data_IF_819725871102
#
_entry.id   IF_819725871102
#
_cell.length_a   1.000
_cell.length_b   1.000
_cell.length_c   1.000
_cell.angle_alpha   90.00
_cell.angle_beta   90.00
_cell.angle_gamma   90.00
#
_symmetry.space_group_name_H-M   'P 1'
#
loop_
_entity.id
_entity.type
_entity.pdbx_description
1 polymer ?
#
# COMPACT_ATOMS: atom_id res chain seq x y z
N UNK A 1 -22.92 1.47 -23.32
CA UNK A 1 -22.59 1.18 -24.76
C UNK A 1 -23.25 2.00 -25.48
N UNK A 2 -24.45 2.82 -25.72
CA UNK A 2 -25.00 3.93 -26.22
C UNK A 2 -25.28 5.14 -26.28
N UNK A 3 -24.07 5.26 -25.49
CA UNK A 3 -23.28 6.68 -25.85
C UNK A 3 -21.80 6.92 -26.01
N UNK A 4 -21.66 5.68 -26.80
CA UNK A 4 -20.46 6.36 -27.65
C UNK A 4 -21.07 6.60 -29.08
N UNK A 5 -19.69 7.04 -29.43
CA UNK A 5 -19.74 7.18 -31.00
C UNK A 5 -19.79 5.83 -32.19
N UNK A 6 -20.73 5.88 -32.99
CA UNK A 6 -21.33 4.70 -33.67
C UNK A 6 -20.14 3.84 -33.44
N UNK A 7 -19.13 4.68 -34.30
CA UNK A 7 -17.43 3.96 -35.07
C UNK A 7 -17.06 3.51 -33.64
N UNK A 8 -17.13 4.17 -32.67
CA UNK A 8 -16.45 3.19 -31.73
C UNK A 8 -16.82 1.65 -31.37
N UNK A 9 -18.61 1.96 -31.37
CA UNK A 9 -19.19 0.29 -31.01
C UNK A 9 -19.09 -0.65 -32.38
N UNK A 10 -18.73 0.06 -33.72
CA UNK A 10 -18.86 -1.02 -34.89
C UNK A 10 -17.21 -1.40 -34.39
N UNK A 11 -16.19 -0.52 -34.16
CA UNK A 11 -14.67 -1.12 -33.70
C UNK A 11 -14.68 -2.14 -33.01
N UNK A 12 -15.71 -2.13 -31.85
CA UNK A 12 -15.42 -2.90 -30.89
C UNK A 12 -16.23 -4.49 -31.35
N UNK A 13 -17.02 -4.31 -32.41
CA UNK A 13 -17.96 -5.67 -32.29
C UNK A 13 -17.46 -5.93 -33.90
N UNK A 14 -16.43 -5.46 -34.01
CA UNK A 14 -15.63 -5.86 -35.09
C UNK A 14 -14.09 -6.70 -34.42
N UNK A 15 -14.10 -6.06 -33.47
CA UNK A 15 -12.77 -6.70 -32.63
C UNK A 15 -12.04 -6.15 -32.34
N UNK A 16 -11.43 -4.48 -32.85
CA UNK A 16 -9.97 -3.67 -33.19
C UNK A 16 -9.76 -3.06 -31.49
N UNK A 17 -10.70 -3.12 -30.25
CA UNK A 17 -10.51 -2.94 -28.85
C UNK A 17 -10.33 -4.26 -28.52
N UNK A 18 -9.35 -4.36 -27.46
CA UNK A 18 -8.64 -5.74 -26.49
C UNK A 18 -9.12 -5.35 -25.32
N UNK A 19 -8.82 -4.13 -24.63
CA UNK A 19 -9.58 -3.59 -22.88
C UNK A 19 -10.12 -2.52 -22.78
N UNK A 20 -10.61 -2.75 -21.83
CA UNK A 20 -11.20 -1.07 -21.62
C UNK A 20 -11.34 -0.65 -20.15
N UNK A 21 -10.42 0.33 -20.07
CA UNK A 21 -10.06 0.54 -18.32
C UNK A 21 -11.12 1.69 -17.85
N UNK A 22 -11.22 1.76 -16.51
CA UNK A 22 -11.79 2.70 -15.80
C UNK A 22 -10.80 2.82 -14.45
N UNK A 23 -10.40 4.14 -14.32
CA UNK A 23 -9.98 5.32 -13.23
C UNK A 23 -11.54 4.94 -12.28
N UNK A 24 -11.16 4.78 -11.33
CA UNK A 24 -12.19 4.06 -10.12
C UNK A 24 -11.68 4.77 -9.07
N UNK A 25 -12.63 5.26 -8.05
CA UNK A 25 -12.65 5.43 -6.85
C UNK A 25 -13.43 4.56 -5.91
N UNK A 26 -12.82 3.57 -5.46
CA UNK A 26 -13.84 2.49 -4.63
C UNK A 26 -13.53 2.78 -2.68
N UNK A 27 -14.75 2.98 -2.34
CA UNK A 27 -14.94 3.12 -1.07
C UNK A 27 -15.27 1.82 -0.55
N UNK A 28 -14.66 1.32 0.70
CA UNK A 28 -15.44 0.09 1.38
C UNK A 28 -15.03 -0.45 0.72
N UNK A 29 -13.08 -1.14 -0.66
CA UNK A 29 -12.68 -1.68 -1.05
C UNK A 29 -12.37 -2.62 -0.02
N UNK A 30 -12.50 -3.19 1.12
CA UNK A 30 -11.81 -3.98 2.38
C UNK A 30 -13.27 -4.61 2.43
N UNK A 31 -13.95 -4.16 2.18
CA UNK A 31 -15.23 -5.44 2.26
C UNK A 31 -15.32 -6.05 1.10
N UNK A 32 -14.81 -6.04 0.42
CA UNK A 32 -15.01 -6.46 -1.15
C UNK A 32 -14.06 -8.03 -1.20
N UNK A 33 -14.67 -9.19 -2.06
CA UNK A 33 -13.75 -10.04 -1.86
C UNK A 33 -13.34 -10.16 -3.56
N UNK A 34 -14.18 -9.87 -4.40
CA UNK A 34 -13.88 -9.64 -5.69
C UNK A 34 -14.79 -9.32 -6.93
N UNK A 35 -14.66 -8.39 -7.70
CA UNK A 35 -15.58 -8.16 -8.73
C UNK A 35 -15.84 -9.41 -9.92
N UNK A 36 -16.97 -9.72 -10.43
CA UNK A 36 -17.41 -10.25 -11.64
C UNK A 36 -17.91 -9.81 -12.40
N UNK A 37 -17.03 -9.63 -13.27
CA UNK A 37 -17.41 -8.86 -15.06
C UNK A 37 -18.12 -10.07 -16.03
N UNK A 38 -19.38 -9.58 -15.91
CA UNK A 38 -20.11 -10.30 -17.12
C UNK A 38 -20.63 -9.27 -18.08
N UNK A 39 -20.15 -10.05 -19.28
CA UNK A 39 -20.39 -9.64 -21.05
C UNK A 39 -21.71 -10.26 -21.46
N UNK A 40 -22.49 -9.26 -22.00
CA UNK A 40 -23.71 -9.38 -22.81
C UNK A 40 -23.49 -9.17 -23.98
N UNK A 41 -23.81 -10.31 -24.91
CA UNK A 41 -23.78 -10.02 -26.62
C UNK A 41 -25.80 -9.79 -26.77
N UNK A 42 -25.82 -9.82 -28.16
CA UNK A 42 -27.33 -9.86 -28.84
C UNK A 42 -27.91 -11.78 -28.31
N UNK A 43 -27.26 -12.60 -27.98
CA UNK A 43 -27.90 -13.58 -27.46
C UNK A 43 -27.96 -13.59 -26.23
N UNK A 44 -27.35 -12.85 -25.56
CA UNK A 44 -27.40 -13.39 -23.91
C UNK A 44 -26.23 -13.03 -23.38
N UNK A 45 -25.53 -13.97 -22.08
CA UNK A 45 -24.15 -14.23 -21.34
C UNK A 45 -23.17 -14.52 -22.49
N UNK A 46 -22.06 -13.60 -22.56
CA UNK A 46 -20.76 -14.52 -23.36
C UNK A 46 -19.63 -15.23 -22.26
N UNK A 47 -20.02 -15.87 -22.29
CA UNK A 47 -19.39 -16.73 -21.14
C UNK A 47 -17.96 -17.20 -21.06
N UNK A 48 -17.84 -17.05 -23.04
CA UNK A 48 -15.86 -17.29 -22.73
C UNK A 48 -14.75 -16.01 -22.36
N UNK A 49 -15.93 -14.80 -22.55
CA UNK A 49 -15.40 -13.33 -22.41
C UNK A 49 -15.90 -13.00 -20.71
N UNK A 50 -16.09 -14.20 -20.04
CA UNK A 50 -16.69 -13.21 -18.26
C UNK A 50 -15.17 -13.53 -17.91
N UNK A 51 -15.36 -12.23 -16.69
CA UNK A 51 -13.44 -12.71 -15.88
C UNK A 51 -13.73 -11.75 -14.61
N UNK A 52 -12.78 -12.58 -13.82
CA UNK A 52 -13.08 -12.09 -12.27
C UNK A 52 -12.04 -10.99 -11.91
N UNK A 53 -12.01 -10.04 -11.12
CA UNK A 53 -11.06 -9.43 -10.62
C UNK A 53 -10.81 -9.37 -9.17
N UNK A 54 -9.69 -10.03 -8.25
CA UNK A 54 -10.02 -10.19 -7.11
C UNK A 54 -9.54 -8.80 -6.34
N UNK A 55 -10.50 -8.71 -5.05
CA UNK A 55 -9.78 -7.27 -4.21
C UNK A 55 -8.40 -6.83 -4.57
N UNK A 56 -7.13 -7.53 -4.39
CA UNK A 56 -5.72 -7.39 -4.13
C UNK A 56 -5.33 -6.99 -5.59
N UNK A 57 -5.99 -7.39 -6.23
CA UNK A 57 -5.44 -7.10 -7.68
C UNK A 57 -5.97 -5.63 -8.19
N UNK A 58 -7.25 -5.17 -7.44
CA UNK A 58 -7.88 -4.21 -7.70
C UNK A 58 -6.88 -3.23 -6.58
N UNK A 59 -6.33 -3.31 -5.66
CA UNK A 59 -5.40 -2.72 -4.97
C UNK A 59 -4.13 -2.62 -5.49
N UNK A 60 -3.63 -3.06 -5.89
CA UNK A 60 -2.29 -3.35 -6.75
C UNK A 60 -2.52 -2.27 -8.00
N UNK A 61 -3.88 -2.60 -8.34
CA UNK A 61 -3.35 -1.27 -9.91
C UNK A 61 -4.48 0.42 -9.01
N UNK A 62 -4.06 0.43 -8.23
CA UNK A 62 -4.86 1.84 -7.37
C UNK A 62 -6.28 2.13 -7.72
N UNK A 63 -7.01 1.02 -7.52
CA UNK A 63 -8.75 0.68 -8.18
C UNK A 63 -8.49 0.86 -9.03
N UNK A 64 -8.06 0.93 -10.75
CA UNK A 64 -8.06 0.55 -11.62
C UNK A 64 -9.23 -0.27 -12.05
N UNK A 65 -10.29 -0.41 -12.75
CA UNK A 65 -10.72 -1.89 -13.70
C UNK A 65 -10.40 -1.78 -15.13
N UNK A 66 -9.63 -3.07 -15.21
CA UNK A 66 -9.74 -3.20 -16.26
C UNK A 66 -10.63 -4.37 -16.93
N UNK A 67 -11.08 -4.58 -17.98
CA UNK A 67 -12.00 -4.93 -18.84
C UNK A 67 -11.30 -5.89 -19.83
N UNK A 68 -11.21 -6.87 -20.13
CA UNK A 68 -11.11 -7.83 -21.62
C UNK A 68 -12.31 -7.63 -22.51
N UNK A 69 -12.05 -7.36 -23.77
CA UNK A 69 -13.02 -7.38 -24.46
C UNK A 69 -12.84 -7.90 -25.39
N UNK A 70 -13.77 -8.40 -26.15
CA UNK A 70 -13.56 -9.93 -26.94
C UNK A 70 -12.80 -8.93 -28.48
N UNK A 71 -12.06 -9.91 -28.74
CA UNK A 71 -11.28 -9.36 -29.89
C UNK A 71 -11.65 -10.13 -31.47
N UNK A 72 -12.53 -10.83 -31.21
CA UNK A 72 -13.26 -11.54 -32.65
C UNK A 72 -14.70 -10.44 -32.99
N UNK A 73 -15.17 -10.85 -33.67
CA UNK A 73 -16.44 -10.33 -34.52
C UNK A 73 -17.29 -10.45 -33.89
N UNK A 74 -17.65 -9.93 -32.46
CA UNK A 74 -18.95 -9.84 -31.81
C UNK A 74 -20.12 -9.10 -31.83
N UNK A 75 -20.77 -8.97 -30.69
CA UNK A 75 -22.42 -8.22 -30.24
C UNK A 75 -22.47 -7.86 -29.14
N UNK A 76 -20.98 -7.70 -28.65
CA UNK A 76 -21.30 -6.29 -27.32
C UNK A 76 -22.00 -5.53 -26.87
N UNK A 77 -23.49 -6.04 -26.29
CA UNK A 77 -24.39 -4.79 -25.74
C UNK A 77 -23.95 -4.44 -24.25
N UNK A 78 -23.34 -5.16 -23.62
CA UNK A 78 -24.16 -4.67 -22.01
C UNK A 78 -22.24 -5.25 -21.21
N UNK A 79 -22.01 -4.62 -20.57
CA UNK A 79 -20.86 -5.00 -19.57
C UNK A 79 -21.18 -5.12 -18.42
N UNK A 80 -21.15 -6.12 -17.49
CA UNK A 80 -22.29 -5.82 -15.98
C UNK A 80 -20.66 -6.18 -14.74
N UNK A 81 -20.34 -5.24 -14.23
CA UNK A 81 -19.63 -5.44 -12.57
C UNK A 81 -20.44 -5.73 -11.86
N UNK A 82 -20.55 -7.12 -11.02
CA UNK A 82 -21.21 -7.47 -10.15
C UNK A 82 -19.99 -7.62 -8.48
N UNK A 83 -20.57 -6.91 -7.21
CA UNK A 83 -19.47 -7.16 -6.51
C UNK A 83 -19.70 -8.84 -5.78
N UNK A 84 -18.78 -9.17 -4.99
CA UNK A 84 -19.13 -9.79 -4.27
C UNK A 84 -18.17 -9.68 -2.98
N UNK A 85 -18.94 -9.47 -1.99
CA UNK A 85 -18.49 -9.02 -1.08
C UNK A 85 -18.02 -10.40 0.49
N UNK A 86 -17.05 -10.01 0.96
CA UNK A 86 -16.38 -10.66 1.96
C UNK A 86 -17.32 -11.46 2.88
N UNK A 87 -17.02 -12.69 3.45
CA UNK A 87 -18.07 -13.67 4.29
C UNK A 87 -17.98 -13.92 5.42
N UNK A 88 -16.16 -13.30 5.87
CA UNK A 88 -15.65 -13.62 7.04
C UNK A 88 -16.81 -13.33 8.43
N UNK A 89 -15.82 -13.50 9.62
CA UNK A 89 -16.75 -13.20 10.53
C UNK A 89 -16.99 -11.66 10.76
N UNK A 90 -15.96 -10.85 10.15
CA UNK A 90 -16.19 -9.28 10.10
C UNK A 90 -17.02 -8.94 9.70
N UNK A 91 -16.53 -9.21 8.08
CA UNK A 91 -17.96 -8.53 7.09
C UNK A 91 -19.11 -9.52 7.05
N UNK A 92 -19.52 -10.28 7.54
CA UNK A 92 -20.63 -11.11 7.47
C UNK A 92 -22.00 -10.22 6.81
N UNK A 93 -22.41 -10.75 6.49
CA UNK A 93 -24.29 -9.97 6.13
C UNK A 93 -25.13 -9.86 7.39
N UNK A 94 -25.02 -10.58 8.28
CA UNK A 94 -25.60 -10.70 9.62
C UNK A 94 -24.95 -9.56 10.48
N UNK A 95 -23.51 -9.10 10.21
CA UNK A 95 -22.44 -7.97 10.95
C UNK A 95 -22.95 -8.45 12.62
N UNK A 96 -22.60 -9.52 12.77
CA UNK A 96 -22.59 -10.02 14.37
C UNK A 96 -21.92 -9.17 15.41
N UNK A 97 -20.87 -9.81 14.70
CA UNK A 97 -19.38 -8.81 15.23
C UNK A 97 -18.70 -7.06 14.92
N UNK A 98 -18.91 -6.81 13.58
CA UNK A 98 -18.93 -5.87 13.25
C UNK A 98 -17.25 -5.75 12.59
N UNK A 99 -17.14 -4.68 12.13
CA UNK A 99 -15.46 -4.09 11.95
C UNK A 99 -14.75 -3.41 12.35
N UNK A 100 -13.64 -4.15 13.04
CA UNK A 100 -12.83 -3.27 14.24
C UNK A 100 -12.32 -2.09 13.87
N UNK A 101 -12.53 -1.00 14.71
CA UNK A 101 -11.84 0.05 14.81
C UNK A 101 -10.79 0.38 15.69
N UNK A 102 -9.52 0.95 15.64
CA UNK A 102 -8.79 1.96 16.56
C UNK A 102 -8.52 3.10 16.24
N UNK A 103 -8.83 4.40 18.16
CA UNK A 103 -8.30 5.09 17.68
C UNK A 103 -7.32 5.40 19.21
N UNK A 104 -6.70 6.28 18.24
CA UNK A 104 -5.47 6.58 20.32
C UNK A 104 -5.50 8.16 20.22
N UNK A 105 -6.00 8.18 21.97
CA UNK A 105 -6.80 9.68 22.39
C UNK A 105 -5.57 9.73 23.18
N UNK A 106 -4.88 11.06 23.97
CA UNK A 106 -4.40 11.69 24.23
C UNK A 106 -5.23 12.29 25.50
N UNK A 107 -5.24 11.84 26.69
CA UNK A 107 -6.21 12.53 28.16
C UNK A 107 -6.27 13.79 28.25
N UNK A 108 -7.13 14.56 27.56
CA UNK A 108 -7.31 16.10 28.01
C UNK A 108 -8.81 16.15 29.24
N UNK A 109 -7.91 16.76 30.59
CA UNK A 109 -8.94 17.38 31.03
C UNK A 109 -10.22 18.40 30.94
N UNK A 110 -9.60 19.28 29.59
CA UNK A 110 -10.43 19.85 29.28
C UNK A 110 -11.67 19.50 28.39
N UNK A 111 -11.88 18.15 27.94
CA UNK A 111 -12.74 17.06 27.84
C UNK A 111 -12.96 16.56 28.25
N UNK A 112 -13.03 16.68 29.95
CA UNK A 112 -13.76 15.93 30.91
C UNK A 112 -15.10 16.92 31.34
N UNK A 113 -16.15 16.43 31.44
CA UNK A 113 -17.59 16.73 31.79
C UNK A 113 -18.01 15.99 32.92
N UNK A 114 -18.89 16.59 34.12
CA UNK A 114 -19.40 16.07 34.86
C UNK A 114 -20.95 15.39 34.18
N UNK A 115 -21.43 14.56 34.25
CA UNK A 115 -22.68 14.29 33.78
C UNK A 115 -23.87 13.79 34.76
N UNK A 116 -25.32 13.44 34.02
CA UNK A 116 -26.36 14.18 35.04
C UNK A 116 -26.14 12.76 35.90
N UNK A 117 -25.40 11.91 36.14
CA UNK A 117 -25.14 10.75 36.88
C UNK A 117 -24.10 10.90 38.14
N UNK A 118 -23.82 12.66 38.02
CA UNK A 118 -22.75 12.67 39.07
C UNK A 118 -21.51 12.42 38.92
N UNK A 119 -20.85 11.42 37.63
CA UNK A 119 -19.63 10.82 37.00
C UNK A 119 -19.11 11.39 36.01
N UNK A 120 -17.77 11.86 35.88
CA UNK A 120 -16.82 12.69 35.13
C UNK A 120 -16.43 11.32 33.71
N UNK A 121 -17.10 12.25 32.64
CA UNK A 121 -16.36 11.18 31.73
C UNK A 121 -15.55 12.23 30.38
N UNK A 122 -14.43 11.53 29.89
CA UNK A 122 -13.88 11.91 28.67
C UNK A 122 -15.14 11.93 27.94
N UNK A 123 -15.49 12.87 26.80
CA UNK A 123 -15.95 13.18 25.43
C UNK A 123 -15.09 12.94 24.28
N UNK A 124 -15.19 11.96 23.53
CA UNK A 124 -14.92 11.63 22.52
C UNK A 124 -15.32 10.88 21.21
N UNK A 125 -15.06 11.90 20.33
CA UNK A 125 -15.83 12.17 18.77
C UNK A 125 -15.04 10.57 18.48
N UNK A 126 -16.05 9.72 17.73
CA UNK A 126 -15.40 8.98 17.09
C UNK A 126 -15.37 9.08 15.65
N UNK A 127 -13.98 8.57 15.35
CA UNK A 127 -13.57 8.70 13.55
C UNK A 127 -14.69 7.57 12.23
N UNK A 128 -15.47 6.79 13.32
CA UNK A 128 -16.15 5.96 12.60
C UNK A 128 -17.39 4.88 13.12
N UNK A 129 -18.52 5.05 12.27
CA UNK A 129 -20.29 4.75 12.57
C UNK A 129 -19.73 3.76 14.00
N UNK A 130 -20.68 3.55 15.24
CA UNK A 130 -20.53 2.57 16.38
C UNK A 130 -21.46 1.60 15.95
N UNK A 131 -20.82 0.64 16.16
CA UNK A 131 -22.11 -0.97 16.43
C UNK A 131 -22.44 -1.02 17.52
N UNK A 132 -23.73 -0.65 18.01
CA UNK A 132 -24.76 -0.61 18.66
C UNK A 132 -25.12 -1.48 19.45
N UNK A 133 -25.69 -2.65 18.20
CA UNK A 133 -26.33 -3.93 18.42
C UNK A 133 -24.96 -5.14 18.72
N UNK A 134 -24.99 -4.99 20.16
CA UNK A 134 -23.31 -6.13 20.62
C UNK A 134 -23.21 -7.62 20.47
N UNK A 135 -24.97 -8.05 21.03
CA UNK A 135 -24.93 -9.70 20.85
C UNK A 135 -23.30 -9.93 21.79
N UNK A 136 -23.38 -9.34 23.38
CA UNK A 136 -22.22 -9.78 24.07
C UNK A 136 -21.13 -9.42 23.81
N UNK A 137 -20.47 -7.83 23.39
CA UNK A 137 -19.62 -7.60 22.96
C UNK A 137 -19.76 -6.68 24.13
N UNK A 138 -18.67 -6.05 24.12
CA UNK A 138 -18.43 -3.95 24.53
C UNK A 138 -18.87 -3.10 23.67
N UNK A 139 -19.05 -1.95 24.11
CA UNK A 139 -19.33 -0.81 23.65
C UNK A 139 -17.76 -0.80 22.37
N UNK A 140 -17.47 -0.41 23.94
CA UNK A 140 -15.70 -0.42 23.16
C UNK A 140 -14.77 -0.58 24.55
N UNK A 141 -13.28 -1.21 23.99
CA UNK A 141 -13.04 -1.81 24.51
C UNK A 141 -11.51 -0.68 24.72
N UNK A 142 -10.99 -0.17 26.45
CA UNK A 142 -9.66 0.91 26.22
C UNK A 142 -8.49 0.38 26.74
N UNK A 143 -7.43 0.51 26.08
CA UNK A 143 -6.44 0.01 26.75
C UNK A 143 -4.84 1.23 27.32
N UNK A 144 -4.46 1.15 28.09
CA UNK A 144 -2.87 1.82 28.46
C UNK A 144 -2.49 1.27 27.23
N UNK A 145 -1.20 2.95 27.22
CA UNK A 145 -0.01 2.88 26.60
C UNK A 145 1.06 1.79 26.76
N UNK A 146 0.68 0.43 27.56
CA UNK A 146 0.90 -0.71 27.89
C UNK A 146 0.09 -1.57 27.37
N UNK A 147 -0.56 -1.14 26.39
CA UNK A 147 -1.96 -2.28 25.41
C UNK A 147 -2.46 -2.90 26.89
N UNK A 148 -2.58 -2.81 27.68
CA UNK A 148 -3.43 -3.66 29.12
C UNK A 148 -4.45 -2.79 28.80
N UNK A 149 -5.85 -4.16 29.23
CA UNK A 149 -6.81 -3.74 29.06
C UNK A 149 -7.42 -2.99 30.15
N UNK A 150 -8.27 -1.92 30.23
CA UNK A 150 -8.98 -1.30 31.16
C UNK A 150 -10.10 -1.47 31.47
N UNK A 151 -10.30 -1.90 32.72
CA UNK A 151 -11.70 -1.74 33.45
C UNK A 151 -12.29 -0.59 34.20
N UNK A 152 -13.88 -0.40 33.72
CA UNK A 152 -14.44 0.94 34.50
C UNK A 152 -15.01 0.60 36.24
N UNK A 153 -15.29 1.26 36.65
CA UNK A 153 -15.91 1.28 37.76
C UNK A 153 -17.54 1.23 37.24
N UNK A 154 -17.86 2.37 36.26
CA UNK A 154 -19.27 2.70 35.39
C UNK A 154 -19.28 2.04 33.86
N UNK A 155 -20.41 1.65 33.21
CA UNK A 155 -20.17 1.56 31.65
C UNK A 155 -19.84 2.69 31.17
N UNK A 156 -18.64 2.57 29.61
CA UNK A 156 -19.00 3.29 28.91
C UNK A 156 -20.24 3.75 27.92
N UNK A 157 -21.04 4.84 28.00
CA UNK A 157 -22.16 5.10 27.65
C UNK A 157 -21.57 5.70 26.02
N UNK A 158 -22.85 6.23 24.83
CA UNK A 158 -22.70 6.98 23.64
C UNK A 158 -23.72 7.97 23.46
N UNK A 159 -23.67 8.72 22.95
CA UNK A 159 -25.01 9.23 22.09
C UNK A 159 -24.44 9.78 20.75
N UNK A 160 -25.59 9.72 19.88
CA UNK A 160 -25.95 10.18 18.44
C UNK A 160 -25.39 11.69 18.10
N UNK A 161 -24.61 12.59 18.27
CA UNK A 161 -24.65 13.63 17.62
C UNK A 161 -25.09 13.74 16.03
N UNK A 162 -26.13 14.52 15.68
CA UNK A 162 -26.73 14.86 14.41
C UNK A 162 -26.43 16.82 14.11
N UNK A 163 -25.24 16.76 12.99
CA UNK A 163 -25.03 17.84 12.93
C UNK A 163 -25.57 18.66 11.69
N UNK A 164 -26.36 17.22 11.29
CA UNK A 164 -27.44 17.68 9.83
C UNK A 164 -27.80 16.55 9.26
N UNK A 165 -29.11 16.53 8.28
CA UNK A 165 -29.16 15.02 7.89
C UNK A 165 -28.95 13.94 7.18
N UNK A 166 -27.53 14.47 6.95
CA UNK A 166 -26.39 13.68 5.94
C UNK A 166 -24.73 13.96 6.97
N UNK A 167 -24.76 14.35 8.42
CA UNK A 167 -23.71 14.68 9.05
C UNK A 167 -24.04 13.98 10.60
N UNK A 168 -23.43 13.12 10.70
CA UNK A 168 -23.55 12.78 11.93
C UNK A 168 -21.97 11.90 12.72
N UNK A 169 -21.85 12.14 14.00
CA UNK A 169 -20.75 11.77 14.89
C UNK A 169 -21.46 10.72 15.85
N UNK A 170 -20.95 9.68 16.32
CA UNK A 170 -20.79 9.23 17.92
C UNK A 170 -20.07 9.69 18.96
N UNK A 171 -20.24 10.20 19.87
CA UNK A 171 -19.67 10.41 20.99
C UNK A 171 -19.61 8.87 21.81
N UNK A 172 -18.46 9.01 22.37
CA UNK A 172 -18.61 7.74 23.43
C UNK A 172 -18.11 8.37 24.78
N UNK A 173 -18.61 8.79 25.60
CA UNK A 173 -18.52 8.99 27.25
C UNK A 173 -17.41 8.06 27.89
N UNK A 174 -16.12 8.08 28.04
CA UNK A 174 -15.25 7.17 28.37
C UNK A 174 -15.18 7.00 29.93
N UNK A 175 -15.56 6.60 31.46
CA UNK A 175 -14.69 7.06 32.53
C UNK A 175 -13.61 7.82 32.99
N UNK A 176 -13.91 8.80 33.88
CA UNK A 176 -12.51 9.58 34.21
C UNK A 176 -11.53 8.51 35.16
N UNK A 177 -11.97 7.91 35.55
CA UNK A 177 -11.50 6.69 36.79
C UNK A 177 -11.50 4.77 35.99
N UNK A 178 -10.29 4.66 35.77
CA UNK A 178 -10.35 3.17 35.86
C UNK A 178 -10.26 2.17 37.27
N UNK A 179 -10.19 1.11 37.05
CA UNK A 179 -9.23 -0.10 37.94
C UNK A 179 -8.30 -0.28 37.56
N UNK A 180 -7.12 -0.32 38.21
CA UNK A 180 -5.57 -0.44 37.61
C UNK A 180 -6.00 -2.04 37.30
N UNK A 181 -5.13 -2.56 36.55
CA UNK A 181 -5.35 -4.20 36.39
C UNK A 181 -4.07 -4.93 37.00
N UNK A 182 -2.70 -3.91 38.14
CA UNK A 182 -1.72 -4.31 38.50
C UNK A 182 -2.08 -4.20 40.56
N UNK A 183 -3.10 -3.37 40.65
CA UNK A 183 -3.56 -2.95 42.02
C UNK A 183 -5.01 -3.36 42.26
N UNK A 184 -5.76 -3.62 41.37
CA UNK A 184 -7.32 -3.69 41.53
C UNK A 184 -7.94 -2.38 42.18
N UNK A 185 -7.20 -1.07 42.61
CA UNK A 185 -7.79 0.30 42.60
C UNK A 185 -8.20 0.61 42.10
N UNK A 186 -9.15 1.67 41.91
CA UNK A 186 -9.77 3.04 41.20
C UNK A 186 -9.08 3.85 41.18
N UNK A 187 -7.95 4.32 39.74
CA UNK A 187 -7.34 5.48 39.60
C UNK A 187 -8.19 6.48 38.90
N UNK A 188 -7.38 7.26 38.90
CA UNK A 188 -7.99 8.51 37.69
C UNK A 188 -6.71 8.61 36.22
N UNK A 189 -7.59 9.07 34.96
CA UNK A 189 -6.47 9.40 34.50
C UNK A 189 -5.91 10.46 34.47
N UNK A 190 -4.60 10.75 34.24
CA UNK A 190 -3.78 11.98 34.54
C UNK A 190 -3.83 12.90 32.72
N UNK A 191 -3.47 13.72 32.78
CA UNK A 191 -2.83 14.92 31.60
C UNK A 191 -1.96 14.52 31.01
N UNK A 192 -2.23 14.14 29.30
CA UNK A 192 -0.88 13.60 28.79
C UNK A 192 -1.44 11.73 28.54
N UNK A 193 -2.02 11.03 30.04
CA UNK A 193 -2.30 9.51 29.25
C UNK A 193 -2.68 9.13 28.14
N UNK A 194 -1.86 8.45 27.07
CA UNK A 194 -2.47 8.00 26.07
C UNK A 194 -3.00 6.48 26.42
N UNK A 195 -4.56 6.36 25.29
CA UNK A 195 -4.86 5.28 25.51
C UNK A 195 -5.42 5.24 24.44
N UNK A 196 -5.42 3.56 23.64
CA UNK A 196 -5.88 3.19 22.90
C UNK A 196 -7.08 2.58 22.78
N UNK A 197 -8.16 3.38 22.23
CA UNK A 197 -9.90 2.90 22.12
C UNK A 197 -9.77 1.60 21.11
N UNK A 198 -10.49 0.32 21.15
CA UNK A 198 -10.84 -0.47 20.09
C UNK A 198 -12.38 -0.65 20.29
N UNK A 199 -13.12 -0.56 19.01
CA UNK A 199 -14.78 -0.28 19.05
C UNK A 199 -15.20 -1.06 17.79
N UNK A 200 -16.15 -1.61 17.60
CA UNK A 200 -16.66 -1.98 16.16
C UNK A 200 -17.32 -0.95 15.49
N UNK A 201 -17.25 -0.94 14.02
CA UNK A 201 -18.13 -0.26 13.29
C UNK A 201 -19.39 -1.34 12.25
N UNK A 202 -20.31 -0.64 11.97
CA UNK A 202 -21.11 -1.87 11.31
C UNK A 202 -20.72 -1.80 10.07
N UNK A 203 -20.86 -3.32 9.18
CA UNK A 203 -20.54 -3.45 7.88
C UNK A 203 -21.94 -2.66 7.08
N UNK A 204 -20.94 -1.87 6.24
CA UNK A 204 -21.84 -0.93 5.50
C UNK A 204 -22.33 -1.78 4.29
N UNK A 205 -23.61 -1.91 3.91
CA UNK A 205 -24.28 -2.93 2.69
C UNK A 205 -23.92 -1.50 1.09
N UNK A 206 -22.72 -1.56 1.00
CA UNK A 206 -22.46 -1.87 -0.38
C UNK A 206 -21.30 -1.12 -0.70
N UNK A 207 -21.00 -0.85 -1.69
CA UNK A 207 -19.21 0.06 -2.30
C UNK A 207 -19.82 0.96 -3.33
N UNK A 208 -19.53 1.88 -2.91
CA UNK A 208 -19.56 3.24 -3.49
C UNK A 208 -18.34 3.18 -4.50
N UNK A 209 -18.57 2.96 -5.85
CA UNK A 209 -17.81 3.21 -7.27
C UNK A 209 -17.60 4.88 -7.56
N UNK A 210 -17.04 5.33 -7.44
CA UNK A 210 -17.09 6.72 -8.20
C UNK A 210 -16.07 6.48 -9.96
N UNK A 211 -16.60 6.34 -10.93
CA UNK A 211 -15.98 6.12 -11.97
C UNK A 211 -15.72 7.52 -12.70
N UNK A 212 -14.08 7.55 -13.17
CA UNK A 212 -13.48 8.85 -13.42
C UNK A 212 -13.30 8.91 -14.91
N UNK A 213 -11.99 8.83 -15.34
CA UNK A 213 -11.47 8.38 -16.77
C UNK A 213 -11.91 6.98 -17.56
N UNK A 214 -11.93 7.33 -18.49
CA UNK A 214 -12.08 5.84 -19.14
C UNK A 214 -11.23 6.11 -20.44
N UNK A 215 -10.71 4.56 -20.56
CA UNK A 215 -9.35 4.42 -21.68
C UNK A 215 -10.44 3.23 -22.58
N UNK A 216 -10.04 3.09 -23.59
CA UNK A 216 -10.47 1.84 -24.81
C UNK A 216 -8.96 1.93 -25.54
N UNK A 217 -8.58 0.31 -25.20
CA UNK A 217 -7.12 -0.18 -25.74
C UNK A 217 -7.26 -0.55 -27.07
N UNK A 218 -6.87 -0.72 -28.16
CA UNK A 218 -6.48 -0.91 -29.35
C UNK A 218 -5.48 -1.63 -29.79
N UNK A 219 -5.97 -2.97 -30.54
CA UNK A 219 -5.02 -4.41 -30.93
C UNK A 219 -3.43 -3.54 -31.36
N UNK A 220 -3.23 -2.01 -31.79
CA UNK A 220 -2.10 -1.89 -31.80
C UNK A 220 -1.31 -2.65 -33.40
N UNK A 221 -0.02 -1.89 -33.08
CA UNK A 221 0.57 -2.41 -34.39
C UNK A 221 0.41 -4.21 -34.61
N UNK A 222 0.63 -5.19 -35.78
CA UNK A 222 1.12 -6.58 -35.50
C UNK A 222 0.49 -7.44 -34.52
N UNK A 223 -0.98 -6.85 -33.71
CA UNK A 223 -1.26 -7.60 -32.72
C UNK A 223 -1.58 -8.96 -33.07
N UNK A 224 -2.38 -9.38 -34.24
CA UNK A 224 -3.06 -10.33 -34.92
C UNK A 224 -2.03 -11.45 -35.03
N UNK A 225 -0.70 -11.14 -35.23
CA UNK A 225 0.25 -12.48 -35.60
C UNK A 225 1.21 -12.01 -34.42
N UNK A 226 0.34 -11.59 -32.83
CA UNK A 226 1.68 -11.61 -32.29
C UNK A 226 0.81 -11.01 -30.84
N UNK A 227 -0.25 -11.72 -30.55
CA UNK A 227 -1.04 -11.79 -29.21
C UNK A 227 -0.19 -11.84 -27.99
N UNK A 228 0.82 -12.84 -28.10
CA UNK A 228 1.59 -12.83 -26.53
C UNK A 228 2.52 -12.11 -26.51
N UNK A 229 2.61 -10.94 -27.06
CA UNK A 229 4.03 -10.21 -26.42
C UNK A 229 2.95 -8.57 -25.51
N UNK A 230 3.78 -8.95 -24.60
CA UNK A 230 3.47 -8.04 -23.18
C UNK A 230 3.37 -6.59 -23.76
N UNK A 231 2.92 -5.90 -23.06
CA UNK A 231 2.98 -4.23 -23.18
C UNK A 231 4.73 -4.30 -22.92
N UNK A 232 4.85 -4.50 -21.72
CA UNK A 232 6.05 -3.77 -20.85
C UNK A 232 6.75 -5.79 -19.77
N UNK A 233 7.49 -5.83 -19.72
CA UNK A 233 7.80 -7.09 -18.45
C UNK A 233 9.19 -6.72 -17.76
N UNK A 234 9.16 -8.01 -17.30
CA UNK A 234 10.60 -7.85 -16.19
C UNK A 234 10.98 -9.43 -16.53
N UNK A 235 12.28 -9.29 -17.03
CA UNK A 235 13.11 -10.83 -16.78
C UNK A 235 14.51 -10.82 -15.91
N UNK A 236 14.11 -12.00 -15.30
CA UNK A 236 15.32 -12.58 -14.30
C UNK A 236 15.77 -13.13 -15.38
N UNK A 237 17.44 -13.03 -15.95
CA UNK A 237 18.25 -13.69 -16.58
C UNK A 237 19.49 -14.23 -15.81
N UNK A 238 19.87 -15.42 -16.35
CA UNK A 238 20.87 -15.64 -15.79
C UNK A 238 22.41 -15.65 -17.57
N UNK A 239 22.82 -13.82 -17.34
CA UNK A 239 23.65 -13.86 -18.70
C UNK A 239 24.59 -13.65 -18.32
N UNK A 240 25.71 -13.98 -19.08
CA UNK A 240 27.00 -13.74 -19.27
C UNK A 240 27.68 -12.32 -19.26
N UNK A 241 26.81 -11.53 -20.20
CA UNK A 241 26.68 -10.27 -20.09
C UNK A 241 25.50 -9.62 -20.71
N UNK A 242 25.50 -8.11 -19.86
CA UNK A 242 24.58 -7.23 -20.57
C UNK A 242 24.28 -7.42 -22.20
N UNK A 243 25.19 -7.25 -23.24
CA UNK A 243 25.26 -6.97 -24.30
C UNK A 243 24.95 -8.43 -25.43
N UNK A 244 24.83 -9.68 -24.33
CA UNK A 244 24.54 -10.92 -25.02
C UNK A 244 23.06 -11.27 -25.14
N UNK A 245 22.31 -10.28 -25.55
CA UNK A 245 21.12 -10.56 -25.96
C UNK A 245 20.11 -11.93 -26.35
N UNK A 246 21.08 -12.83 -27.23
CA UNK A 246 20.87 -13.71 -27.08
C UNK A 246 20.53 -15.20 -26.21
N UNK A 247 21.64 -14.53 -25.27
CA UNK A 247 21.63 -15.45 -23.83
C UNK A 247 20.13 -15.05 -23.01
N UNK A 248 19.69 -14.03 -23.09
CA UNK A 248 18.55 -13.55 -22.39
C UNK A 248 17.41 -14.46 -21.92
N UNK A 249 17.31 -15.07 -23.38
CA UNK A 249 15.94 -16.09 -22.91
C UNK A 249 16.66 -17.96 -23.37
N UNK A 250 17.99 -17.67 -23.33
CA UNK A 250 18.77 -18.93 -23.33
C UNK A 250 18.93 -19.40 -21.93
N UNK A 251 19.08 -20.43 -21.69
CA UNK A 251 18.75 -21.21 -19.91
C UNK A 251 17.61 -21.77 -19.28
N UNK A 252 17.86 -21.04 -18.07
CA UNK A 252 16.73 -20.71 -16.81
C UNK A 252 16.66 -18.98 -17.36
N UNK A 253 15.36 -18.70 -17.56
CA UNK A 253 14.46 -16.97 -16.92
C UNK A 253 13.54 -17.25 -16.58
N UNK A 254 12.74 -15.66 -16.30
CA UNK A 254 11.99 -15.78 -15.07
C UNK A 254 11.63 -14.84 -15.96
N UNK A 255 9.61 -14.66 -16.41
CA UNK A 255 9.42 -13.44 -17.33
C UNK A 255 8.16 -13.08 -16.36
N UNK A 256 8.07 -11.90 -16.12
CA UNK A 256 6.29 -11.88 -15.81
C UNK A 256 5.81 -10.19 -16.53
N UNK A 257 4.64 -10.16 -17.02
CA UNK A 257 4.03 -9.18 -17.68
C UNK A 257 3.82 -7.91 -16.62
N UNK A 258 4.34 -6.55 -17.31
CA UNK A 258 3.75 -5.31 -16.20
C UNK A 258 2.64 -4.68 -17.13
N UNK A 259 1.70 -4.34 -16.55
CA UNK A 259 0.46 -3.97 -17.22
C UNK A 259 0.18 -2.83 -16.11
N UNK A 260 0.78 -1.68 -17.44
CA UNK A 260 0.41 -0.54 -16.95
C UNK A 260 -0.35 0.35 -17.18
N UNK A 261 -1.34 1.08 -16.29
CA UNK A 261 -2.74 1.40 -16.42
C UNK A 261 -2.55 2.82 -17.66
N UNK A 262 -3.39 3.00 -18.31
CA UNK A 262 -3.27 4.41 -18.78
C UNK A 262 -3.62 6.00 -18.63
N UNK A 263 -4.12 5.97 -16.91
CA UNK A 263 -4.22 6.64 -16.12
C UNK A 263 -2.90 7.47 -15.03
N UNK A 264 -1.88 6.89 -15.03
CA UNK A 264 -0.79 7.19 -14.81
C UNK A 264 0.95 7.11 -15.41
N UNK A 265 0.91 8.20 -15.82
CA UNK A 265 1.63 8.41 -16.70
C UNK A 265 2.74 9.85 -16.18
N UNK A 266 4.24 10.02 -16.55
CA UNK A 266 5.45 10.83 -16.51
C UNK A 266 4.35 12.54 -16.56
N UNK A 267 4.15 12.69 -17.89
CA UNK A 267 3.19 13.85 -18.20
C UNK A 267 2.32 14.58 -17.32
N UNK A 268 1.44 13.51 -16.77
CA UNK A 268 0.49 14.19 -15.37
C UNK A 268 1.61 13.40 -14.30
N UNK A 269 2.53 13.46 -13.96
CA UNK A 269 3.55 13.64 -13.04
C UNK A 269 2.75 12.14 -11.95
N UNK A 270 2.31 11.06 -12.19
CA UNK A 270 1.76 10.21 -11.04
C UNK A 270 2.12 8.57 -12.04
N UNK A 271 2.61 7.70 -10.77
CA UNK A 271 3.37 6.67 -11.11
C UNK A 271 2.36 5.77 -9.62
N UNK A 272 2.38 4.64 -10.79
CA UNK A 272 1.46 3.21 -10.21
C UNK A 272 2.72 2.33 -9.48
N UNK A 273 2.63 1.75 -8.12
CA UNK A 273 3.09 0.69 -7.73
C UNK A 273 2.63 -0.54 -8.10
N UNK A 274 3.83 -1.23 -8.58
CA UNK A 274 3.49 -2.56 -9.12
C UNK A 274 3.93 -3.69 -8.26
N UNK A 275 3.43 -4.06 -7.16
CA UNK A 275 4.11 -5.29 -6.56
C UNK A 275 3.99 -6.72 -7.25
N UNK A 276 5.50 -7.34 -7.61
CA UNK A 276 5.46 -8.70 -7.99
C UNK A 276 5.89 -9.91 -7.17
N UNK A 277 5.11 -10.90 -7.13
CA UNK A 277 5.42 -11.54 -6.35
C UNK A 277 6.10 -12.73 -7.00
N UNK A 278 7.52 -13.11 -7.11
CA UNK A 278 8.03 -13.70 -7.54
C UNK A 278 7.91 -15.02 -6.87
N UNK A 279 7.89 -16.04 -8.46
CA UNK A 279 6.94 -17.26 -7.96
C UNK A 279 7.69 -18.00 -8.96
N UNK A 280 9.24 -19.00 -8.18
CA UNK A 280 9.78 -19.69 -8.81
C UNK A 280 9.65 -21.03 -8.96
N UNK A 281 8.66 -22.06 -8.52
CA UNK A 281 8.29 -22.80 -7.88
C UNK A 281 8.53 -24.17 -9.43
N UNK A 282 7.76 -23.44 -10.75
CA UNK A 282 8.53 -24.22 -12.07
C UNK A 282 9.61 -24.37 -12.58
N UNK A 283 10.42 -23.39 -12.12
CA UNK A 283 12.24 -23.20 -12.93
C UNK A 283 13.04 -23.98 -11.64
N UNK A 284 12.55 -24.25 -10.61
CA UNK A 284 12.94 -25.18 -9.25
C UNK A 284 12.64 -26.73 -9.93
N UNK A 285 11.32 -27.12 -10.58
CA UNK A 285 10.79 -28.56 -11.48
C UNK A 285 11.91 -28.25 -12.67
N UNK A 286 11.82 -27.05 -13.76
CA UNK A 286 12.14 -27.57 -14.80
C UNK A 286 13.81 -27.82 -15.02
N UNK A 287 14.34 -26.88 -13.93
CA UNK A 287 16.17 -27.04 -13.65
C UNK A 287 16.64 -27.90 -12.84
N UNK A 288 15.63 -28.49 -12.06
CA UNK A 288 16.35 -29.82 -11.16
C UNK A 288 16.87 -28.76 -9.90
N UNK A 289 17.35 -27.92 -9.81
CA UNK A 289 18.24 -27.13 -9.52
C UNK A 289 17.47 -26.96 -8.04
N UNK A 290 18.16 -26.50 -6.56
CA UNK A 290 18.12 -26.14 -5.35
C UNK A 290 18.23 -24.70 -4.98
N UNK A 291 18.85 -24.40 -6.35
CA UNK A 291 19.26 -22.82 -5.97
C UNK A 291 19.06 -22.71 -7.51
N UNK A 292 18.19 -21.27 -7.82
CA UNK A 292 18.19 -20.62 -8.69
C UNK A 292 19.15 -19.03 -8.65
N UNK A 293 19.92 -19.31 -9.98
CA UNK A 293 20.72 -17.44 -9.72
C UNK A 293 20.51 -16.65 -11.06
N UNK A 294 20.39 -15.87 -10.70
CA UNK A 294 20.10 -14.89 -11.79
C UNK A 294 20.93 -13.66 -11.68
N UNK A 295 21.89 -12.85 -12.98
CA UNK A 295 22.58 -12.21 -12.89
C UNK A 295 21.90 -11.02 -13.48
N UNK A 296 21.04 -10.82 -14.02
CA UNK A 296 20.28 -9.54 -14.22
C UNK A 296 19.02 -9.59 -14.02
N UNK A 297 18.30 -8.40 -13.66
CA UNK A 297 16.61 -8.18 -13.99
C UNK A 297 17.35 -7.22 -14.81
N UNK A 298 16.19 -7.96 -16.49
CA UNK A 298 15.96 -6.52 -17.31
C UNK A 298 14.20 -6.45 -17.19
N UNK A 299 14.67 -5.25 -18.02
CA UNK A 299 12.90 -4.04 -17.71
C UNK A 299 13.05 -3.94 -19.40
N UNK A 300 11.91 -4.44 -20.58
CA UNK A 300 11.93 -4.70 -21.87
C UNK A 300 10.25 -4.21 -22.43
N UNK A 301 10.29 -3.52 -23.23
CA UNK A 301 8.96 -2.86 -23.91
C UNK A 301 8.91 -3.78 -25.21
N UNK A 302 8.37 -5.05 -25.13
CA UNK A 302 8.56 -5.60 -26.29
C UNK A 302 7.29 -5.10 -27.73
N UNK A 303 6.17 -4.15 -27.03
CA UNK A 303 5.31 -3.91 -27.84
C UNK A 303 5.58 -2.50 -28.36
N UNK A 304 5.83 -1.85 -29.13
CA UNK A 304 6.35 -0.77 -30.11
C UNK A 304 5.85 0.55 -29.93
N UNK A 305 4.07 0.14 -29.30
CA UNK A 305 3.35 1.58 -29.48
C UNK A 305 3.37 1.89 -27.49
N UNK A 306 4.33 1.10 -26.92
CA UNK A 306 4.34 1.64 -25.36
C UNK A 306 5.61 2.24 -24.88
N UNK A 307 5.36 2.93 -23.89
CA UNK A 307 6.51 3.27 -23.32
C UNK A 307 6.59 2.99 -21.77
N UNK A 308 8.22 2.38 -21.27
CA UNK A 308 7.44 2.14 -19.61
C UNK A 308 9.04 3.60 -19.17
N UNK A 309 7.61 4.18 -18.28
CA UNK A 309 8.92 4.96 -16.96
C UNK A 309 8.89 4.52 -15.67
N UNK A 310 10.01 4.25 -15.08
CA UNK A 310 10.30 3.51 -14.69
C UNK A 310 10.68 4.18 -13.31
N UNK A 311 10.23 5.07 -12.54
CA UNK A 311 10.53 5.70 -11.28
C UNK A 311 11.57 4.98 -9.58
N UNK A 312 11.09 4.55 -9.40
CA UNK A 312 12.06 3.37 -8.36
C UNK A 312 11.40 1.55 -8.31
N UNK A 313 12.28 1.35 -7.96
CA UNK A 313 12.79 -0.48 -7.85
C UNK A 313 12.97 -0.49 -6.50
N UNK A 314 12.22 -1.32 -5.87
CA UNK A 314 12.08 -2.04 -4.64
C UNK A 314 12.28 -3.52 -4.81
N UNK A 315 13.19 -4.25 -3.91
CA UNK A 315 13.48 -5.73 -4.30
C UNK A 315 13.25 -5.77 -2.51
N UNK A 316 12.30 -6.88 -1.92
CA UNK A 316 12.13 -7.14 -0.90
C UNK A 316 12.02 -8.98 -0.30
N UNK A 317 12.82 -8.97 0.38
CA UNK A 317 12.98 -10.32 1.07
C UNK A 317 11.89 -10.54 2.00
N UNK A 318 11.31 -11.62 1.62
CA UNK A 318 10.17 -11.71 2.93
C UNK A 318 10.64 -12.86 4.12
N UNK A 319 11.19 -12.15 4.90
CA UNK A 319 11.85 -13.41 6.15
C UNK A 319 10.55 -13.60 6.57
N UNK A 320 10.69 -15.38 6.80
CA UNK A 320 9.51 -16.03 7.27
C UNK A 320 9.68 -16.41 8.73
N UNK A 321 10.98 -15.94 9.59
CA UNK A 321 11.05 -16.15 10.89
C UNK A 321 11.68 -14.93 11.77
N UNK A 322 10.99 -14.47 12.48
CA UNK A 322 11.67 -13.27 13.70
C UNK A 322 12.83 -14.20 14.17
N UNK A 323 14.48 -14.14 13.43
CA UNK A 323 15.48 -14.28 14.31
C UNK A 323 16.10 -13.27 14.85
N UNK A 324 16.51 -13.34 15.36
CA UNK A 324 17.11 -12.34 16.88
C UNK A 324 18.74 -12.12 16.30
N UNK A 325 18.79 -12.50 14.81
CA UNK A 325 20.09 -12.90 14.50
C UNK A 325 20.69 -12.28 13.00
N UNK A 326 19.79 -11.81 12.20
CA UNK A 326 19.46 -11.32 11.03
C UNK A 326 18.68 -10.06 10.99
N UNK A 327 19.83 -8.93 10.67
CA UNK A 327 18.95 -7.56 10.28
C UNK A 327 18.05 -7.70 8.86
N UNK A 328 16.88 -6.80 8.99
CA UNK A 328 16.01 -6.67 7.54
C UNK A 328 16.87 -6.42 6.45
N UNK A 329 17.13 -6.61 5.54
CA UNK A 329 17.90 -6.37 4.01
C UNK A 329 16.68 -5.64 3.29
N UNK A 330 16.61 -3.93 3.24
CA UNK A 330 16.46 -3.47 1.98
C UNK A 330 17.65 -2.89 1.30
N UNK A 331 16.47 -2.98 -0.26
CA UNK A 331 17.52 -2.53 -1.33
C UNK A 331 16.86 -1.88 -2.35
N UNK A 332 16.98 -0.73 -2.44
CA UNK A 332 16.29 0.33 -3.37
C UNK A 332 17.57 0.34 -4.62
N UNK A 333 17.10 0.31 -5.85
CA UNK A 333 17.73 0.15 -7.02
C UNK A 333 17.34 1.67 -7.54
N UNK A 334 17.78 3.31 -7.69
CA UNK A 334 17.60 4.07 -8.61
C UNK A 334 17.85 3.70 -9.49
N UNK A 335 16.82 4.99 -10.65
CA UNK A 335 16.87 4.95 -12.24
C UNK A 335 18.90 5.99 -12.15
N UNK A 336 19.58 4.62 -13.01
CA UNK A 336 20.77 5.41 -13.26
C UNK A 336 21.64 4.75 -12.37
N UNK A 337 21.73 3.46 -11.48
CA UNK A 337 22.94 2.79 -11.60
C UNK A 337 22.96 3.27 -9.53
N UNK A 338 22.42 2.91 -9.03
CA UNK A 338 23.12 3.52 -7.53
C UNK A 338 22.17 2.21 -6.62
N UNK A 339 22.83 1.14 -6.10
CA UNK A 339 22.35 0.34 -5.61
C UNK A 339 22.76 0.87 -3.84
N UNK A 340 21.32 0.91 -3.17
CA UNK A 340 21.30 1.44 -1.87
C UNK A 340 21.23 -0.23 -0.99
N UNK A 341 21.82 -0.56 0.11
CA UNK A 341 21.69 -1.32 1.07
C UNK A 341 21.53 -0.99 2.35
N UNK A 342 20.69 -1.30 3.20
CA UNK A 342 20.38 -0.90 4.14
C UNK A 342 20.66 -2.47 5.46
N UNK A 343 21.59 -1.69 6.24
CA UNK A 343 21.65 -2.97 6.86
C UNK A 343 21.10 -2.38 8.50
N UNK A 344 19.50 -2.34 9.49
CA UNK A 344 19.35 -2.08 10.38
C UNK A 344 19.19 -2.66 12.12
N UNK A 345 19.66 -2.42 12.73
CA UNK A 345 19.42 -3.12 14.02
C UNK A 345 18.84 -2.55 14.95
N UNK A 346 19.22 -3.25 16.57
CA UNK A 346 17.94 -2.78 17.46
C UNK A 346 18.55 -0.88 18.23
N UNK A 347 20.01 -0.46 17.36
CA UNK A 347 20.21 0.84 17.67
C UNK A 347 20.16 1.66 16.72
N UNK A 348 19.62 2.30 16.46
CA UNK A 348 19.22 3.32 15.36
C UNK A 348 20.81 4.61 15.15
N UNK A 349 21.10 4.87 16.50
CA UNK A 349 22.21 5.74 16.68
C UNK A 349 23.73 5.29 15.88
N UNK A 350 23.38 3.27 15.78
CA UNK A 350 24.76 2.69 15.38
C UNK A 350 24.32 2.19 13.63
N UNK A 351 23.17 2.37 13.54
CA UNK A 351 22.60 2.14 11.64
C UNK A 351 23.66 2.82 10.66
N UNK A 352 24.11 2.02 9.89
CA UNK A 352 25.13 2.39 8.82
C UNK A 352 24.04 1.93 7.62
N UNK A 353 24.32 3.40 6.92
CA UNK A 353 23.49 3.37 5.26
C UNK A 353 24.73 3.40 4.59
N UNK A 354 24.63 2.09 3.66
CA UNK A 354 25.81 1.96 3.00
C UNK A 354 25.14 2.38 1.09
N UNK A 355 25.66 3.01 0.75
CA UNK A 355 25.51 3.57 -0.75
C UNK A 355 26.69 3.06 -1.48
N UNK A 356 26.25 1.91 -2.45
CA UNK A 356 27.23 1.21 -3.47
C UNK A 356 27.02 1.96 -4.84
N UNK A 357 28.14 2.38 -4.92
CA UNK A 357 27.90 3.31 -6.67
C UNK A 357 28.58 2.25 -7.45
N UNK A 358 27.97 1.38 -8.40
CA UNK A 358 28.59 0.41 -9.35
C UNK A 358 29.02 1.23 -10.81
N UNK A 359 28.89 2.33 -10.71
CA UNK A 359 29.53 3.22 -11.49
C UNK A 359 29.72 4.96 -11.28
N UNK A 360 30.49 5.79 -11.28
CA UNK A 360 30.73 6.78 -11.33
C UNK A 360 29.05 7.74 -12.10
N UNK A 361 28.63 8.47 -11.35
CA UNK A 361 27.27 8.86 -11.75
C UNK A 361 27.80 9.83 -13.24
N UNK A 362 27.07 9.58 -14.25
CA UNK A 362 27.14 10.24 -15.64
C UNK A 362 26.63 11.48 -15.78
N UNK A 363 26.25 11.94 -14.90
CA UNK A 363 25.82 13.22 -15.43
C UNK A 363 26.06 14.56 -14.10
N UNK A 364 26.96 14.15 -12.72
CA UNK A 364 27.14 14.64 -12.41
C UNK A 364 29.24 14.15 -11.43
N UNK A 365 29.47 14.88 -11.66
CA UNK A 365 31.30 14.47 -11.43
C UNK A 365 31.77 15.10 -10.80
N UNK A 366 31.14 15.68 -9.57
CA UNK A 366 31.48 15.80 -8.04
C UNK A 366 30.17 15.43 -7.44
N UNK A 367 30.28 15.38 -5.85
CA UNK A 367 29.04 14.99 -5.15
C UNK A 367 27.84 15.89 -5.30
N UNK A 368 27.69 16.78 -6.21
CA UNK A 368 26.21 17.22 -6.30
C UNK A 368 25.29 16.35 -6.23
N UNK A 369 25.47 15.43 -6.66
CA UNK A 369 24.18 13.99 -6.65
C UNK A 369 23.63 13.75 -5.51
N UNK A 370 24.26 14.16 -4.53
CA UNK A 370 23.48 13.91 -3.08
C UNK A 370 22.71 15.11 -2.39
N UNK A 371 22.37 15.94 -3.42
CA UNK A 371 20.95 17.29 -3.12
C UNK A 371 20.04 16.55 -3.60
N UNK A 372 20.09 15.78 -5.07
CA UNK A 372 18.74 15.30 -5.30
C UNK A 372 19.03 13.64 -4.83
N UNK A 373 19.43 13.07 -3.92
CA UNK A 373 18.78 11.99 -2.76
C UNK A 373 17.48 12.61 -1.73
N UNK A 374 16.41 11.86 -1.86
CA UNK A 374 15.66 12.00 -0.59
C UNK A 374 15.34 10.50 -0.03
N UNK A 375 16.27 10.70 1.13
CA UNK A 375 15.88 9.35 2.06
C UNK A 375 14.65 9.44 2.95
N UNK A 376 14.38 8.44 2.87
CA UNK A 376 12.81 8.03 3.21
C UNK A 376 12.55 6.90 4.50
N UNK A 377 12.42 7.41 5.45
CA UNK A 377 11.92 6.37 6.82
C UNK A 377 10.32 5.47 6.49
N UNK A 378 10.53 5.08 7.04
CA UNK A 378 9.38 3.83 7.49
C UNK A 378 7.73 4.83 7.31
N UNK A 379 7.69 5.86 7.78
CA UNK A 379 6.73 6.79 7.75
C UNK A 379 6.28 7.73 6.92
N UNK A 380 7.46 8.16 5.87
CA UNK A 380 7.25 8.82 4.72
C UNK A 380 8.29 9.85 4.78
N UNK A 381 8.74 10.27 6.36
CA UNK A 381 9.51 11.15 6.04
C UNK A 381 10.75 11.40 5.48
N UNK A 382 11.13 12.24 4.88
CA UNK A 382 12.24 12.70 3.67
C UNK A 382 13.38 13.47 4.77
N UNK A 383 14.88 12.89 4.15
CA UNK A 383 16.19 13.35 4.94
C UNK A 383 17.10 13.84 3.97
N UNK A 384 17.53 14.94 4.14
CA UNK A 384 18.42 15.23 3.25
C UNK A 384 19.86 14.67 3.17
N UNK A 385 20.36 14.91 2.11
CA UNK A 385 21.69 14.50 2.11
C UNK A 385 23.01 15.16 1.74
N UNK A 386 24.22 15.81 2.37
CA UNK A 386 25.38 16.36 1.88
C UNK A 386 26.46 15.77 2.38
N UNK A 387 27.97 16.23 2.11
CA UNK A 387 29.19 16.19 2.62
C UNK A 387 29.79 16.40 4.01
N UNK A 388 29.05 18.10 3.95
CA UNK A 388 29.64 19.06 5.30
C UNK A 388 28.20 19.99 5.84
N UNK A 389 28.51 20.61 6.58
CA UNK A 389 27.13 21.71 6.75
C UNK A 389 26.11 20.68 7.71
N UNK A 390 25.49 22.05 8.49
CA UNK A 390 24.04 21.65 9.24
C UNK A 390 23.15 21.88 8.86
N UNK A 391 22.85 22.03 7.04
CA UNK A 391 21.57 22.22 6.81
C UNK A 391 20.97 21.03 5.90
N UNK A 392 21.88 19.87 6.42
CA UNK A 392 21.14 18.36 5.90
C UNK A 392 21.51 17.37 6.93
N UNK A 393 20.29 16.49 7.30
CA UNK A 393 20.33 15.73 7.90
C UNK A 393 21.25 14.57 8.00
N UNK A 394 21.92 13.74 6.72
CA UNK A 394 22.62 13.17 6.25
C UNK A 394 24.16 13.46 6.32
N UNK A 395 25.14 12.58 6.56
CA UNK A 395 26.34 13.03 6.13
C UNK A 395 26.73 11.60 5.41
N UNK A 396 27.34 12.56 4.20
CA UNK A 396 27.81 10.92 3.22
C UNK A 396 29.30 11.12 3.37
N UNK A 397 29.70 10.12 4.04
CA UNK A 397 31.49 9.75 3.97
C UNK A 397 31.99 8.80 2.27
N UNK A 398 32.27 10.09 1.62
CA UNK A 398 32.67 9.52 0.20
C UNK A 398 34.37 8.23 0.45
N UNK A 399 34.67 8.30 1.49
CA UNK A 399 35.74 7.39 1.65
C UNK A 399 35.64 6.02 2.23
N UNK A 400 34.10 5.51 2.84
CA UNK A 400 33.58 4.01 2.67
C UNK A 400 32.17 4.14 2.11
N UNK A 401 31.65 4.92 1.47
CA UNK A 401 30.60 5.45 0.69
C UNK A 401 29.62 5.28 1.56
N UNK A 402 30.01 5.42 2.97
CA UNK A 402 28.14 5.54 4.23
C UNK A 402 27.64 6.75 4.28
N UNK A 403 26.27 6.55 5.04
CA UNK A 403 25.58 7.43 5.14
C UNK A 403 25.79 7.75 7.13
N UNK A 404 25.75 8.65 7.80
CA UNK A 404 25.37 9.01 9.44
C UNK A 404 24.63 10.16 9.37
N UNK A 405 24.04 9.92 10.16
CA UNK A 405 23.92 11.45 11.16
C UNK A 405 24.19 12.58 11.52
N UNK A 406 23.91 13.78 10.95
CA UNK A 406 25.03 14.59 11.07
C UNK A 406 24.74 14.93 12.47
N UNK A 407 26.03 15.28 13.20
CA UNK A 407 26.23 15.35 14.55
C UNK A 407 25.63 16.80 15.03
N UNK A 408 25.81 17.07 14.61
CA UNK A 408 25.38 18.67 14.61
C UNK A 408 23.79 19.26 14.29
N UNK A 409 23.09 18.26 13.49
CA UNK A 409 21.52 18.36 13.39
C UNK A 409 21.27 18.33 14.57
N UNK A 410 21.03 17.62 15.58
CA UNK A 410 20.76 17.40 16.63
C UNK A 410 20.96 18.68 17.78
N UNK A 411 21.78 19.89 17.21
CA UNK A 411 22.23 20.42 18.56
C UNK A 411 21.13 21.66 18.99
N UNK A 412 20.03 21.56 17.74
CA UNK A 412 19.01 22.88 17.67
C UNK A 412 17.80 22.58 19.02
N UNK A 413 17.71 21.00 19.17
CA UNK A 413 16.42 20.62 20.89
C UNK A 413 17.74 20.60 21.49
N UNK A 414 18.88 20.15 22.12
CA UNK A 414 19.76 19.87 23.17
C UNK A 414 19.76 21.77 23.71
N UNK A 415 19.72 22.65 23.04
CA UNK A 415 19.79 23.88 24.09
C UNK A 415 18.56 24.39 24.41
N UNK A 416 17.42 23.57 24.21
CA UNK A 416 15.79 23.71 24.46
C UNK A 416 15.10 22.70 25.72
N UNK A 417 16.06 21.90 25.49
CA UNK A 417 15.96 20.40 26.41
C UNK A 417 14.92 19.57 26.19
N UNK A 418 14.86 19.53 24.87
CA UNK A 418 14.19 18.26 24.14
C UNK A 418 14.80 17.23 23.51
N UNK A 419 15.26 16.00 24.18
CA UNK A 419 16.05 15.18 22.98
C UNK A 419 15.08 14.47 21.97
N UNK A 420 15.59 14.52 20.92
CA UNK A 420 15.10 14.40 20.02
C UNK A 420 15.33 12.85 19.54
N UNK A 421 14.73 11.98 19.91
CA UNK A 421 14.88 10.51 19.12
C UNK A 421 15.50 9.84 18.01
N UNK A 422 16.11 9.67 17.29
CA UNK A 422 16.53 10.37 15.52
C UNK A 422 15.63 8.96 15.50
N UNK A 423 14.77 9.10 14.01
CA UNK A 423 13.82 8.23 13.54
C UNK A 423 14.58 7.24 13.23
N UNK A 424 14.04 6.28 13.40
CA UNK A 424 14.63 4.84 12.50
C UNK A 424 14.30 4.71 11.02
N UNK A 425 15.53 4.73 10.20
CA UNK A 425 15.22 5.02 9.18
C UNK A 425 14.52 3.67 8.09
N UNK A 426 14.68 2.42 9.05
CA UNK A 426 14.07 1.30 9.15
C UNK A 426 13.40 0.21 10.20
N UNK A 427 12.24 0.07 10.49
CA UNK A 427 12.63 -0.57 11.82
C UNK A 427 13.31 -2.08 11.81
N UNK A 428 13.65 -2.59 13.07
CA UNK A 428 14.10 -3.78 13.38
C UNK A 428 13.06 -4.44 13.16
N UNK A 429 13.07 -6.11 12.64
CA UNK A 429 12.50 -6.90 13.20
C UNK A 429 11.94 -6.98 13.90
N UNK A 430 10.40 -6.72 14.41
CA UNK A 430 9.89 -6.92 15.47
C UNK A 430 9.59 -8.21 15.74
N UNK A 431 9.90 -8.69 17.35
CA UNK A 431 9.59 -9.74 17.82
C UNK A 431 8.38 -10.06 17.98
#
# INVERSE_FOLDING_TARGET
LGAYDQDIIDDIHTGEYISLYFDTNIKNIESLELLNITLYGNSGLMSDDTQIIYREELIMRDNSIKINLPTDTNTLKKIRLTPVFRSDNEYNENNTIGIAQFQTIEWDPALVSTNADDHEYMTITLDHDLKTELNGLELAYVFNDQLQYLTFPYNITYTLEEYSRTISSYILYIPSSYIDPNTNETVSFQEGDIVALRYNSPVKSGIPIGIGSLYLENKGYNYDSHKDIPKAEILLVNASSDVAYSEFTSGYYYQTPIQPTPFNTEYNNRYSSVKIDLNFTSLYESTSSTVLNFTHIVFSVPNPTYELTINEIFILEESYEPTTQDGSFDGRVWQYTEFESFDADESPEDDEYQLILANTSLFYPDFEWLEYINIYDENGNYYTVGITGNDHQLHFNPSNDTLTWNPNFNQFPEYFGMEFQEPLLIAPNKT
#
